data_IF_456246789238
#
_entry.id   IF_456246789238
#
_cell.length_a   1.000
_cell.length_b   1.000
_cell.length_c   1.000
_cell.angle_alpha   90.00
_cell.angle_beta   90.00
_cell.angle_gamma   90.00
#
_symmetry.space_group_name_H-M   'P 1'
#
loop_
_entity.id
_entity.type
_entity.pdbx_description
1 polymer ?
#
# COMPACT_ATOMS: atom_id res chain seq x y z
N UNK A 1 12.06 1.17 -28.15
CA UNK A 1 11.70 1.96 -26.81
C UNK A 1 11.10 1.29 -25.85
N UNK A 2 11.08 1.16 -24.59
CA UNK A 2 11.50 0.40 -23.40
C UNK A 2 10.52 0.69 -22.52
N UNK A 3 9.69 -0.01 -21.51
CA UNK A 3 8.91 0.36 -20.08
C UNK A 3 9.99 0.51 -19.26
N UNK A 4 9.60 1.45 -19.08
CA UNK A 4 10.11 1.70 -17.36
C UNK A 4 9.05 2.07 -16.01
N UNK A 5 9.25 0.49 -15.56
CA UNK A 5 8.38 0.76 -13.89
C UNK A 5 8.78 0.80 -12.71
N UNK A 6 8.60 1.36 -11.90
CA UNK A 6 8.62 1.16 -10.24
C UNK A 6 8.24 -0.17 -9.46
N UNK A 7 8.61 -0.61 -8.94
CA UNK A 7 8.62 -1.90 -8.56
C UNK A 7 8.48 -1.99 -6.89
N UNK A 8 7.67 -2.38 -5.87
CA UNK A 8 7.84 -2.46 -4.78
C UNK A 8 7.10 -3.50 -3.94
N UNK A 9 7.52 -3.74 -3.00
CA UNK A 9 5.92 -4.96 -2.42
C UNK A 9 6.10 -4.77 -0.74
N UNK A 10 5.27 -5.17 -0.11
CA UNK A 10 4.94 -5.63 1.49
C UNK A 10 3.98 -4.46 1.80
N UNK A 11 3.10 -3.50 1.01
CA UNK A 11 2.81 -2.09 1.40
C UNK A 11 1.92 -2.69 2.68
N UNK A 12 1.55 -3.65 2.90
CA UNK A 12 0.75 -4.35 4.48
C UNK A 12 -0.61 -3.75 3.71
N UNK A 13 -1.19 -3.23 2.65
CA UNK A 13 -2.19 -1.89 2.74
C UNK A 13 -3.58 -2.94 3.44
N UNK A 14 -3.54 -3.63 3.54
CA UNK A 14 -5.15 -4.59 4.05
C UNK A 14 -4.45 -4.63 5.60
N UNK A 15 -3.39 -4.38 5.89
CA UNK A 15 -3.13 -4.81 7.53
C UNK A 15 -3.89 -4.10 8.64
N UNK A 16 -4.54 -4.74 9.30
CA UNK A 16 -5.26 -4.03 10.59
C UNK A 16 -3.94 -4.14 11.42
N UNK A 17 -4.09 -2.52 12.20
CA UNK A 17 -3.05 -2.46 13.06
C UNK A 17 -3.69 -2.93 14.17
N UNK A 18 -4.59 -3.79 14.58
CA UNK A 18 -5.39 -3.91 15.92
C UNK A 18 -4.46 -3.96 16.86
N UNK A 19 -3.65 -4.68 16.66
CA UNK A 19 -2.84 -5.60 17.84
C UNK A 19 -1.95 -4.58 18.43
N UNK A 20 -1.95 -3.33 18.38
CA UNK A 20 -1.90 -1.99 18.67
C UNK A 20 -2.79 -0.92 19.54
N UNK A 21 -1.81 -0.21 20.85
CA UNK A 21 -2.81 0.99 21.65
C UNK A 21 -3.43 1.77 20.03
N UNK A 22 -4.61 2.19 20.16
CA UNK A 22 -5.21 2.88 19.24
C UNK A 22 -4.50 4.17 18.31
N UNK A 23 -3.94 5.11 19.07
CA UNK A 23 -2.36 6.00 18.88
C UNK A 23 -1.89 5.49 18.01
N UNK A 24 -0.96 4.72 18.65
CA UNK A 24 -0.23 3.51 17.57
C UNK A 24 -0.73 3.33 16.40
N UNK A 25 -1.62 2.61 16.60
CA UNK A 25 -2.25 1.92 15.08
C UNK A 25 -2.51 3.20 14.24
N UNK A 26 -2.97 4.04 14.54
CA UNK A 26 -3.44 5.37 14.15
C UNK A 26 -2.08 6.21 13.24
N UNK A 27 -0.93 6.30 13.98
CA UNK A 27 0.30 6.39 13.75
C UNK A 27 0.64 5.66 12.39
N UNK A 28 0.86 4.38 12.59
CA UNK A 28 1.51 3.30 11.58
C UNK A 28 0.37 3.37 10.38
N UNK A 29 -1.12 3.44 10.36
CA UNK A 29 -1.81 3.75 9.35
C UNK A 29 -1.54 5.19 8.80
N UNK A 30 -1.16 6.35 9.01
CA UNK A 30 -0.75 7.66 8.77
C UNK A 30 0.89 7.29 7.73
N UNK A 31 1.56 6.53 8.06
CA UNK A 31 3.06 6.73 7.97
C UNK A 31 2.83 5.81 6.58
N UNK A 32 1.66 4.90 6.57
CA UNK A 32 1.86 3.82 5.24
C UNK A 32 1.32 5.08 4.27
N UNK A 33 0.16 5.48 4.65
CA UNK A 33 -0.33 6.28 3.65
C UNK A 33 0.26 7.28 2.77
N UNK A 34 1.57 8.18 3.85
CA UNK A 34 2.53 9.02 3.27
C UNK A 34 3.80 8.16 3.29
N UNK A 35 4.16 7.08 2.85
CA UNK A 35 4.98 6.15 2.18
C UNK A 35 4.23 6.29 0.65
N UNK A 36 2.81 5.52 0.68
CA UNK A 36 2.29 5.49 -0.10
C UNK A 36 2.30 6.72 -1.24
N UNK A 37 2.35 8.09 -0.90
CA UNK A 37 2.59 9.24 -1.56
C UNK A 37 3.86 9.71 -2.35
N UNK A 38 4.91 9.13 -1.49
CA UNK A 38 5.99 9.30 -1.45
C UNK A 38 6.67 8.78 -2.94
N UNK A 39 6.21 7.60 -2.79
CA UNK A 39 6.40 6.26 -3.93
C UNK A 39 5.34 7.20 -5.25
N UNK A 40 4.36 7.54 -5.05
CA UNK A 40 3.39 7.99 -6.27
C UNK A 40 4.12 9.05 -6.96
N UNK A 41 4.91 9.89 -5.94
CA UNK A 41 5.60 11.62 -6.17
C UNK A 41 6.87 10.83 -7.04
N UNK A 42 7.71 9.62 -6.31
CA UNK A 42 8.94 9.44 -7.45
C UNK A 42 8.66 8.60 -8.57
N UNK A 43 7.39 7.97 -8.46
CA UNK A 43 6.95 7.20 -10.12
C UNK A 43 7.08 8.99 -10.99
N UNK A 44 6.01 9.80 -10.42
CA UNK A 44 6.03 10.95 -10.96
C UNK A 44 7.05 11.81 -11.98
N UNK A 45 8.09 12.06 -11.25
CA UNK A 45 9.26 12.53 -11.00
C UNK A 45 9.93 11.66 -11.74
N UNK A 46 9.98 10.63 -12.01
CA UNK A 46 11.03 9.75 -12.99
C UNK A 46 10.68 9.53 -14.33
N UNK A 47 9.69 9.75 -14.03
CA UNK A 47 8.51 9.26 -15.29
C UNK A 47 8.41 7.87 -15.92
N UNK A 48 7.82 7.09 -15.16
CA UNK A 48 7.84 5.62 -14.94
C UNK A 48 6.43 5.22 -15.25
N UNK A 49 6.35 4.53 -16.70
CA UNK A 49 4.95 4.01 -16.64
C UNK A 49 4.04 3.24 -16.44
N UNK A 50 4.47 2.54 -15.10
CA UNK A 50 3.86 2.01 -14.07
C UNK A 50 4.42 1.70 -12.95
N UNK A 51 3.56 1.88 -12.17
CA UNK A 51 4.05 1.21 -10.34
C UNK A 51 3.24 0.21 -10.09
N UNK A 52 4.57 -1.64 -9.81
CA UNK A 52 4.27 -2.58 -10.36
C UNK A 52 4.07 -3.17 -8.21
N UNK A 53 2.90 -3.54 -7.50
CA UNK A 53 2.55 -3.55 -6.20
C UNK A 53 1.87 -5.20 -5.95
N UNK A 54 3.24 -5.91 -5.23
CA UNK A 54 2.79 -6.61 -4.82
C UNK A 54 1.95 -6.43 -3.02
N UNK A 55 0.89 -6.18 -3.11
CA UNK A 55 -0.08 -6.09 -1.90
C UNK A 55 -0.42 -7.71 -1.36
N UNK A 56 0.25 -7.94 -0.36
CA UNK A 56 -0.95 -8.69 0.74
C UNK A 56 -2.09 -8.54 0.98
N UNK A 57 -3.09 -9.01 0.59
CA UNK A 57 -4.21 -8.58 1.18
C UNK A 57 -4.89 -9.33 2.18
N UNK A 58 -5.00 -8.44 3.67
CA UNK A 58 -5.34 -9.14 4.59
C UNK A 58 -6.55 -10.35 4.59
N UNK A 59 -6.32 -11.02 5.18
CA UNK A 59 -7.66 -12.20 5.81
C UNK A 59 -9.19 -11.29 6.31
N UNK A 60 -8.57 -10.35 6.67
CA UNK A 60 -9.89 -9.58 7.26
C UNK A 60 -11.07 -8.72 6.09
N UNK A 61 -10.62 -8.67 4.86
CA UNK A 61 -11.30 -8.76 4.08
C UNK A 61 -12.49 -9.62 3.33
N UNK A 62 -13.03 -9.88 4.12
CA UNK A 62 -14.92 -11.09 4.29
C UNK A 62 -15.18 -10.19 3.03
N UNK A 63 -15.55 -10.57 1.80
CA UNK A 63 -16.13 -10.25 0.75
C UNK A 63 -17.62 -10.92 1.37
N UNK A 64 -18.64 -10.11 1.26
CA UNK A 64 -20.27 -10.40 1.45
C UNK A 64 -20.47 -11.34 0.48
N UNK A 65 -20.50 -12.79 1.31
CA UNK A 65 -21.09 -13.80 0.36
C UNK A 65 -22.35 -13.38 0.30
N UNK A 66 -23.08 -12.56 -1.03
CA UNK A 66 -24.71 -12.93 -1.52
C UNK A 66 -24.51 -14.30 -1.08
N UNK A 67 -25.73 -14.56 -0.56
CA UNK A 67 -27.02 -15.75 -0.51
C UNK A 67 -27.40 -15.68 -1.48
#
# INVERSE_FOLDING_TARGET
MGIRFLHTADLQIGKGFGQFPNDVAGALRAARLETLRRIALLARDRGVDAVLSLAIASSTLRLPMRR
#
